data_IF_938353252604
#
_entry.id   IF_938353252604
#
_cell.length_a   1.000
_cell.length_b   1.000
_cell.length_c   1.000
_cell.angle_alpha   90.00
_cell.angle_beta   90.00
_cell.angle_gamma   90.00
#
_symmetry.space_group_name_H-M   'P 1'
#
loop_
_entity.id
_entity.type
_entity.pdbx_description
1 polymer ?
#
# COMPACT_ATOMS: atom_id res chain seq x y z
N UNK A 1 9.50 -7.16 11.92
CA UNK A 1 8.88 -7.11 13.47
C UNK A 1 9.16 -8.65 14.35
N UNK A 2 9.39 -8.63 15.44
CA UNK A 2 9.43 -10.10 16.10
C UNK A 2 8.17 -10.42 16.65
N UNK A 3 8.23 -11.49 17.59
CA UNK A 3 7.13 -11.68 18.07
C UNK A 3 7.64 -12.65 19.32
N UNK A 4 7.18 -12.63 20.32
CA UNK A 4 7.77 -12.85 21.96
C UNK A 4 6.43 -13.97 22.16
N UNK A 5 6.79 -15.26 22.57
CA UNK A 5 6.28 -16.00 23.99
C UNK A 5 6.10 -14.87 25.21
N UNK A 6 4.96 -15.08 25.29
CA UNK A 6 4.81 -14.48 27.18
C UNK A 6 5.16 -15.84 28.29
N UNK A 7 5.07 -17.46 27.90
CA UNK A 7 5.41 -18.22 28.88
C UNK A 7 7.26 -18.40 28.50
N UNK A 8 7.57 -18.95 27.22
CA UNK A 8 9.01 -19.72 27.17
C UNK A 8 9.87 -18.18 26.50
N UNK A 9 9.50 -17.28 26.50
CA UNK A 9 10.39 -15.98 26.26
C UNK A 9 10.73 -16.21 24.72
N UNK A 10 10.80 -17.33 24.31
CA UNK A 10 11.53 -17.72 22.42
C UNK A 10 10.62 -16.34 21.35
N UNK A 11 11.88 -15.60 21.20
CA UNK A 11 11.04 -15.02 19.96
C UNK A 11 11.68 -15.52 18.52
N UNK A 12 10.20 -15.12 17.45
CA UNK A 12 10.29 -15.13 16.12
C UNK A 12 10.09 -14.28 15.28
N UNK A 13 10.79 -14.17 14.09
CA UNK A 13 10.39 -12.80 13.50
C UNK A 13 9.61 -13.22 12.18
N UNK A 14 8.79 -14.40 12.24
CA UNK A 14 7.64 -14.35 11.38
C UNK A 14 6.45 -14.19 12.22
N UNK A 15 5.19 -13.81 11.41
CA UNK A 15 4.16 -13.88 12.52
C UNK A 15 3.26 -15.16 12.57
N UNK A 16 3.96 -15.96 12.83
CA UNK A 16 2.93 -17.20 13.78
C UNK A 16 1.89 -17.09 15.03
N UNK A 17 0.31 -17.14 14.17
CA UNK A 17 -0.11 -16.98 15.32
C UNK A 17 0.28 -17.24 16.68
N UNK A 18 0.56 -18.26 16.90
CA UNK A 18 1.15 -19.04 17.99
C UNK A 18 2.25 -19.91 18.05
N UNK A 19 2.73 -19.64 19.66
CA UNK A 19 3.93 -20.33 19.98
C UNK A 19 4.20 -21.81 19.58
N UNK A 20 5.00 -22.40 18.90
CA UNK A 20 4.80 -23.45 18.02
C UNK A 20 5.07 -24.40 19.05
N UNK A 21 5.91 -23.84 20.51
CA UNK A 21 6.56 -24.93 21.85
C UNK A 21 4.86 -24.70 22.99
N UNK A 22 4.27 -23.55 22.95
CA UNK A 22 3.64 -23.86 23.73
C UNK A 22 2.32 -22.95 23.76
N UNK A 23 2.17 -23.32 22.19
CA UNK A 23 0.87 -22.97 22.21
C UNK A 23 0.08 -21.70 22.26
N UNK A 24 0.49 -20.89 23.36
CA UNK A 24 -0.21 -19.69 23.36
C UNK A 24 0.22 -18.31 22.21
N UNK A 25 -0.51 -18.02 22.37
CA UNK A 25 -0.56 -16.37 21.22
C UNK A 25 0.60 -15.45 21.91
N UNK A 26 1.60 -15.13 20.42
CA UNK A 26 2.48 -14.33 20.70
C UNK A 26 2.69 -12.57 20.47
N UNK A 27 3.21 -12.18 21.38
CA UNK A 27 3.33 -10.94 21.44
C UNK A 27 3.72 -9.90 20.79
N UNK A 28 4.03 -9.14 19.83
CA UNK A 28 4.16 -8.15 18.98
C UNK A 28 5.48 -7.52 19.83
N UNK A 29 6.25 -7.49 19.59
CA UNK A 29 7.81 -6.62 19.69
C UNK A 29 7.87 -4.90 18.96
N UNK A 30 7.48 -4.09 19.69
CA UNK A 30 7.98 -2.92 18.80
C UNK A 30 9.55 -2.44 18.98
N UNK A 31 9.85 -1.93 18.15
CA UNK A 31 11.11 -1.61 18.08
C UNK A 31 11.63 -0.21 17.93
N UNK A 32 12.37 0.58 19.03
CA UNK A 32 12.29 2.34 18.10
C UNK A 32 13.88 2.61 17.89
N UNK A 33 15.10 1.39 18.67
CA UNK A 33 16.43 2.03 17.81
C UNK A 33 17.02 0.62 17.30
N UNK A 34 17.75 0.99 16.65
CA UNK A 34 18.23 -0.05 15.61
C UNK A 34 19.69 0.81 14.89
N UNK A 35 20.86 -0.16 15.22
CA UNK A 35 21.79 -0.31 15.15
C UNK A 35 22.68 -0.99 14.30
N UNK A 36 23.73 -0.67 13.41
CA UNK A 36 24.27 -1.53 12.35
C UNK A 36 25.33 -2.46 13.04
N UNK A 37 25.20 -4.00 12.98
CA UNK A 37 26.18 -4.46 13.77
C UNK A 37 27.48 -5.09 12.95
N UNK A 38 26.82 -4.91 11.71
CA UNK A 38 27.73 -5.44 10.77
C UNK A 38 27.48 -4.99 9.41
N UNK A 39 28.61 -5.08 8.56
CA UNK A 39 28.62 -4.29 6.76
C UNK A 39 29.20 -5.58 6.41
N UNK A 40 28.56 -5.59 5.02
CA UNK A 40 29.28 -6.36 3.86
C UNK A 40 29.40 -5.60 2.81
N UNK A 41 30.25 -5.20 2.11
CA UNK A 41 29.71 -4.66 0.33
C UNK A 41 30.02 -6.39 -0.51
N UNK A 42 29.14 -5.67 -1.32
CA UNK A 42 28.66 -6.73 -2.37
C UNK A 42 29.19 -6.29 -3.96
N UNK A 43 30.33 -6.46 -4.48
CA UNK A 43 30.65 -6.01 -5.68
C UNK A 43 30.35 -7.05 -6.87
N UNK A 44 30.12 -7.84 -6.67
CA UNK A 44 29.61 -9.25 -7.35
C UNK A 44 28.41 -9.34 -7.74
N UNK A 45 27.72 -8.57 -8.76
CA UNK A 45 26.27 -8.50 -9.15
C UNK A 45 25.81 -10.16 -9.35
N UNK A 46 24.62 -10.51 -9.04
CA UNK A 46 23.79 -11.81 -9.21
C UNK A 46 22.75 -11.53 -10.12
N UNK A 47 22.12 -12.98 -10.93
CA UNK A 47 20.99 -12.78 -11.61
C UNK A 47 19.59 -11.84 -11.02
N UNK A 48 19.53 -11.75 -9.29
CA UNK A 48 18.42 -11.14 -8.65
C UNK A 48 18.86 -10.39 -8.09
N UNK A 49 20.05 -9.50 -8.42
CA UNK A 49 21.12 -8.38 -8.11
C UNK A 49 21.73 -7.65 -8.80
N UNK A 50 21.53 -7.49 -9.98
CA UNK A 50 22.44 -7.03 -11.22
C UNK A 50 23.04 -5.71 -10.62
N UNK A 51 22.21 -4.83 -10.15
CA UNK A 51 23.42 -3.41 -9.68
C UNK A 51 23.90 -3.94 -8.43
N UNK A 52 25.46 -3.78 -8.84
CA UNK A 52 26.16 -3.55 -7.60
C UNK A 52 27.06 -2.23 -8.27
N UNK A 53 28.09 -1.72 -6.92
CA UNK A 53 28.33 -2.16 -5.70
C UNK A 53 27.02 -2.16 -4.59
N UNK A 54 27.22 -2.67 -3.57
CA UNK A 54 25.69 -2.37 -2.85
C UNK A 54 26.05 -3.28 -1.39
N UNK A 55 25.33 -2.53 -0.16
CA UNK A 55 25.73 -3.09 1.48
C UNK A 55 24.66 -4.21 1.64
N UNK A 56 25.05 -4.72 2.86
CA UNK A 56 24.33 -5.85 3.41
C UNK A 56 24.56 -5.68 4.60
N UNK A 57 23.55 -4.81 5.36
CA UNK A 57 23.34 -4.49 6.91
C UNK A 57 22.98 -5.24 7.73
N UNK A 58 23.63 -5.93 8.58
CA UNK A 58 23.49 -6.59 9.85
C UNK A 58 22.78 -6.15 11.36
N UNK A 59 21.41 -5.38 11.14
CA UNK A 59 20.89 -4.42 12.36
C UNK A 59 20.16 -5.56 13.33
N UNK A 60 20.84 -4.46 14.69
CA UNK A 60 20.51 -4.52 15.84
C UNK A 60 19.13 -3.88 16.49
N UNK A 61 18.35 -4.42 17.22
CA UNK A 61 17.54 -3.23 17.82
C UNK A 61 17.66 -3.75 19.57
N UNK A 62 16.81 -2.86 20.07
CA UNK A 62 17.38 -2.80 21.92
C UNK A 62 17.29 -4.24 22.46
N UNK A 63 16.26 -4.96 21.80
CA UNK A 63 16.05 -6.02 22.51
C UNK A 63 16.87 -7.10 22.17
N UNK A 64 18.22 -6.57 21.35
CA UNK A 64 18.93 -8.23 20.86
C UNK A 64 18.45 -8.83 19.58
N UNK A 65 17.33 -8.52 18.99
CA UNK A 65 16.78 -9.24 17.69
C UNK A 65 17.81 -8.24 16.72
N UNK A 66 18.43 -9.66 15.49
CA UNK A 66 19.02 -9.35 14.48
C UNK A 66 18.56 -9.71 13.16
N UNK A 67 18.56 -8.82 12.15
CA UNK A 67 17.87 -8.81 10.78
C UNK A 67 18.76 -8.32 9.81
N UNK A 68 18.79 -8.84 8.64
CA UNK A 68 19.59 -8.66 7.60
C UNK A 68 18.46 -7.76 6.29
N UNK A 69 19.40 -6.98 5.93
CA UNK A 69 18.94 -5.24 5.32
C UNK A 69 19.88 -5.00 3.76
N UNK A 70 19.65 -5.05 2.87
CA UNK A 70 20.19 -4.46 1.29
C UNK A 70 20.00 -3.16 2.06
N UNK A 71 21.02 -2.52 1.60
CA UNK A 71 21.28 -0.82 1.41
C UNK A 71 22.32 -0.26 0.12
N UNK A 72 21.65 0.59 0.00
CA UNK A 72 22.47 1.68 -1.72
C UNK A 72 23.66 2.47 -0.72
N UNK A 73 23.29 2.45 0.35
CA UNK A 73 24.54 3.61 1.36
C UNK A 73 25.36 3.23 2.30
N UNK A 74 26.28 3.48 2.24
CA UNK A 74 27.47 2.57 3.42
C UNK A 74 27.51 3.06 4.97
N UNK A 75 27.26 2.17 5.56
CA UNK A 75 27.37 2.24 7.24
C UNK A 75 28.44 2.13 7.35
N UNK A 76 28.65 2.86 8.87
CA UNK A 76 29.65 1.98 9.54
C UNK A 76 29.34 1.29 10.77
N UNK A 77 30.11 0.12 11.36
CA UNK A 77 29.39 -0.43 12.32
C UNK A 77 29.37 0.18 14.08
N UNK A 78 27.96 0.44 14.38
CA UNK A 78 28.25 1.19 15.71
C UNK A 78 26.97 2.44 15.16
N UNK A 79 26.86 2.60 13.78
CA UNK A 79 25.94 4.03 13.33
C UNK A 79 24.70 3.36 13.76
N UNK A 80 23.78 4.51 14.37
CA UNK A 80 22.60 4.11 14.40
C UNK A 80 21.87 4.05 12.84
N UNK A 81 20.97 3.71 12.58
CA UNK A 81 19.72 3.49 11.48
C UNK A 81 18.80 4.21 11.61
N UNK A 82 18.24 4.95 11.23
CA UNK A 82 17.02 5.72 11.07
C UNK A 82 16.59 5.64 9.71
N UNK A 83 14.86 5.67 9.80
CA UNK A 83 13.79 5.89 8.59
C UNK A 83 13.92 7.59 9.06
N UNK A 84 13.98 7.87 7.69
CA UNK A 84 13.40 9.11 7.75
C UNK A 84 12.20 9.57 7.52
N UNK A 85 11.18 10.32 8.33
CA UNK A 85 9.90 10.39 7.72
C UNK A 85 9.92 11.93 7.35
N UNK A 86 8.75 11.76 6.64
CA UNK A 86 8.30 12.97 6.17
C UNK A 86 7.22 13.27 5.65
N UNK A 87 7.00 14.82 5.77
CA UNK A 87 4.80 15.47 5.34
C UNK A 87 5.16 15.99 3.83
N UNK A 88 6.38 15.42 3.21
CA UNK A 88 5.72 15.91 1.48
C UNK A 88 5.17 15.55 0.92
N UNK A 89 4.06 15.81 0.79
CA UNK A 89 2.61 15.00 -0.10
C UNK A 89 3.33 14.58 -1.32
N UNK A 90 4.41 15.05 -2.17
CA UNK A 90 4.83 14.07 -2.65
C UNK A 90 5.80 13.05 -2.33
N UNK A 91 6.43 12.65 -1.08
CA UNK A 91 7.09 11.91 -0.99
C UNK A 91 6.40 10.68 -1.37
N UNK A 92 7.40 9.87 -1.24
CA UNK A 92 6.51 8.17 -1.60
C UNK A 92 7.43 7.45 -0.76
N UNK A 93 6.65 6.28 0.49
CA UNK A 93 7.39 5.22 1.41
C UNK A 93 7.51 4.30 0.52
N UNK A 94 8.27 3.46 0.60
CA UNK A 94 8.53 2.15 0.17
C UNK A 94 9.01 1.62 1.43
N UNK A 95 8.24 0.10 1.46
CA UNK A 95 8.71 -0.83 2.60
C UNK A 95 8.63 -2.42 2.29
N UNK A 96 9.54 -3.03 2.75
CA UNK A 96 9.60 -4.45 2.23
C UNK A 96 8.87 -5.27 3.20
N UNK A 97 7.61 -5.79 2.70
CA UNK A 97 6.90 -6.89 3.37
C UNK A 97 7.71 -8.02 3.22
N UNK A 98 8.26 -8.52 4.78
CA UNK A 98 8.79 -9.59 4.87
C UNK A 98 7.69 -11.02 5.01
N UNK A 99 7.09 -10.71 5.89
CA UNK A 99 5.99 -11.92 6.61
C UNK A 99 4.84 -11.24 7.00
N UNK A 100 4.77 -10.12 7.48
CA UNK A 100 3.77 -9.33 7.96
C UNK A 100 3.09 -7.87 7.32
N UNK A 101 1.75 -8.55 6.79
CA UNK A 101 1.28 -7.30 5.90
C UNK A 101 1.34 -5.99 6.74
N UNK A 102 0.54 -5.87 8.16
CA UNK A 102 0.17 -5.09 8.96
C UNK A 102 2.03 -4.45 9.27
N UNK A 103 2.81 -4.91 9.27
CA UNK A 103 4.21 -4.50 10.04
C UNK A 103 4.14 -3.13 8.30
N UNK A 104 4.16 -4.24 7.09
CA UNK A 104 3.90 -3.36 5.82
C UNK A 104 3.58 -1.80 6.02
N UNK A 105 2.69 -1.60 6.10
CA UNK A 105 1.53 -0.83 6.28
C UNK A 105 1.48 0.22 7.31
N UNK A 106 1.60 -0.35 8.64
CA UNK A 106 2.41 0.65 9.68
C UNK A 106 3.36 1.13 9.18
N UNK A 107 4.36 0.44 9.01
CA UNK A 107 5.79 1.50 8.09
C UNK A 107 5.65 2.21 7.59
N UNK A 108 4.84 1.96 6.14
CA UNK A 108 4.87 3.26 5.08
C UNK A 108 3.82 3.98 5.66
N UNK A 109 2.84 3.90 6.18
CA UNK A 109 2.25 5.40 7.12
C UNK A 109 2.97 6.15 8.12
N UNK A 110 3.40 5.52 8.70
CA UNK A 110 4.64 5.80 9.79
C UNK A 110 5.23 6.93 9.02
N UNK A 111 5.95 6.44 8.07
CA UNK A 111 7.02 7.02 6.95
C UNK A 111 6.81 8.45 6.58
N UNK A 112 5.26 8.45 6.31
CA UNK A 112 4.56 9.68 5.37
C UNK A 112 4.39 10.77 6.42
N UNK A 113 3.96 10.45 7.61
CA UNK A 113 3.99 11.16 8.51
C UNK A 113 2.35 10.71 9.13
N UNK A 114 2.74 10.20 10.18
CA UNK A 114 1.10 9.22 11.30
C UNK A 114 0.20 10.59 10.32
N UNK A 115 -1.21 9.91 10.00
CA UNK A 115 -2.61 10.64 9.51
C UNK A 115 -3.04 11.12 10.60
N UNK A 116 -3.44 12.53 10.49
CA UNK A 116 -3.73 13.51 11.18
C UNK A 116 -5.20 13.41 11.95
N UNK A 117 -5.86 11.54 12.01
CA UNK A 117 -6.93 11.53 12.42
C UNK A 117 -7.33 11.15 13.38
N UNK A 118 -8.45 11.75 13.99
CA UNK A 118 -8.80 11.60 15.37
C UNK A 118 -9.55 10.53 15.48
N UNK A 119 -9.71 9.57 16.39
CA UNK A 119 -10.54 8.42 16.64
C UNK A 119 -11.73 8.13 15.95
N UNK A 120 -12.67 9.33 15.63
CA UNK A 120 -14.14 9.68 15.56
C UNK A 120 -14.07 9.91 14.10
N UNK A 121 -12.87 10.10 13.47
CA UNK A 121 -12.64 10.14 11.93
C UNK A 121 -13.34 9.16 11.14
N UNK A 122 -14.65 9.69 10.06
CA UNK A 122 -14.60 8.78 9.20
C UNK A 122 -13.79 8.37 8.29
N UNK A 123 -13.86 7.33 7.95
CA UNK A 123 -12.60 6.72 6.76
C UNK A 123 -13.62 6.34 5.73
N UNK A 124 -13.34 6.22 4.55
CA UNK A 124 -13.82 5.72 3.17
C UNK A 124 -12.42 4.95 2.79
N UNK A 125 -12.60 3.77 2.75
CA UNK A 125 -11.67 2.63 1.98
C UNK A 125 -12.24 2.41 0.80
N UNK A 126 -11.32 2.41 -0.08
CA UNK A 126 -11.31 2.72 -2.04
C UNK A 126 -10.25 1.48 -1.94
N UNK A 127 -10.95 -0.22 -2.20
CA UNK A 127 -10.07 -0.90 -2.37
C UNK A 127 -9.96 -1.56 -4.56
N UNK A 128 -8.91 -1.77 -4.85
CA UNK A 128 -9.08 -2.17 -6.18
C UNK A 128 -10.24 -3.64 -6.48
N UNK A 129 -11.25 -3.24 -7.21
CA UNK A 129 -12.41 -4.69 -7.03
C UNK A 129 -12.63 -4.31 -8.85
N UNK A 130 -11.71 -4.65 -9.74
CA UNK A 130 -11.69 -4.52 -11.06
C UNK A 130 -12.58 -6.20 -11.68
N UNK A 131 -12.57 -7.43 -11.27
CA UNK A 131 -12.65 -8.65 -11.65
C UNK A 131 -13.80 -9.53 -10.71
N UNK A 132 -14.73 -9.86 -11.44
CA UNK A 132 -15.12 -11.28 -10.48
C UNK A 132 -13.87 -12.37 -10.50
N UNK A 133 -13.01 -12.85 -9.77
CA UNK A 133 -11.70 -13.54 -9.44
C UNK A 133 -11.35 -13.95 -8.35
N UNK A 134 -11.17 -14.89 -8.00
CA UNK A 134 -10.10 -15.18 -6.31
C UNK A 134 -8.98 -14.81 -5.98
N UNK A 135 -8.50 -14.51 -4.71
CA UNK A 135 -7.49 -13.61 -4.78
C UNK A 135 -6.26 -14.21 -5.21
N UNK A 136 -6.21 -15.16 -5.30
CA UNK A 136 -5.02 -16.27 -5.87
C UNK A 136 -4.44 -15.39 -7.46
N UNK A 137 -5.42 -14.77 -7.79
CA UNK A 137 -5.49 -14.09 -9.18
C UNK A 137 -4.32 -13.17 -9.25
N UNK A 138 -4.96 -12.31 -7.73
CA UNK A 138 -4.34 -10.77 -7.34
C UNK A 138 -4.87 -9.67 -9.15
N UNK A 139 -6.02 -9.93 -9.91
CA UNK A 139 -7.17 -8.95 -9.79
C UNK A 139 -7.33 -8.03 -9.16
N UNK A 140 -7.79 -8.04 -7.74
CA UNK A 140 -8.50 -7.42 -7.08
C UNK A 140 -6.85 -7.21 -6.03
N UNK A 141 -7.14 -6.35 -5.18
CA UNK A 141 -6.87 -5.81 -3.57
C UNK A 141 -7.23 -7.14 -2.80
N UNK A 142 -6.07 -8.15 -2.06
CA UNK A 142 -6.20 -9.33 -1.52
C UNK A 142 -6.73 -8.73 -0.05
N UNK A 143 -7.84 -10.22 0.28
CA UNK A 143 -8.17 -10.10 1.38
C UNK A 143 -7.27 -9.66 2.90
N UNK A 144 -6.15 -10.40 2.49
CA UNK A 144 -4.93 -10.25 3.72
C UNK A 144 -4.66 -8.75 3.75
N UNK A 145 -4.43 -8.13 3.02
CA UNK A 145 -3.92 -6.61 3.03
C UNK A 145 -4.89 -5.61 3.19
N UNK A 146 -6.30 -6.00 2.62
CA UNK A 146 -7.69 -5.39 3.45
C UNK A 146 -8.13 -5.74 5.02
N UNK A 147 -7.39 -7.00 5.39
CA UNK A 147 -8.15 -7.32 6.74
C UNK A 147 -6.56 -6.78 7.42
N UNK A 148 -5.29 -6.77 6.99
CA UNK A 148 -4.08 -5.73 7.46
C UNK A 148 -4.50 -4.57 7.65
N UNK A 149 -5.24 -3.84 6.71
CA UNK A 149 -5.38 -2.38 6.63
C UNK A 149 -6.78 -1.72 7.80
N UNK A 150 -7.90 -2.63 7.94
CA UNK A 150 -8.60 -2.83 9.24
C UNK A 150 -8.01 -3.36 10.29
N UNK A 151 -6.48 -3.92 10.75
CA UNK A 151 -5.84 -4.18 11.82
C UNK A 151 -5.70 -2.87 12.26
N UNK A 152 -4.46 -2.24 11.53
CA UNK A 152 -4.29 -1.03 11.59
C UNK A 152 -5.08 -0.19 12.26
N UNK A 153 -6.13 0.62 11.34
CA UNK A 153 -6.92 1.06 11.91
C UNK A 153 -7.86 0.91 13.18
N UNK A 154 -8.32 -0.24 13.43
CA UNK A 154 -8.83 -0.77 14.80
C UNK A 154 -7.31 -0.73 16.18
N UNK A 155 -6.17 -0.84 15.77
CA UNK A 155 -5.19 -0.75 16.57
C UNK A 155 -5.28 0.91 17.29
N UNK A 156 -5.10 1.60 15.93
CA UNK A 156 -5.19 3.25 16.29
C UNK A 156 -6.56 3.85 16.53
N UNK A 157 -7.54 2.71 17.31
CA UNK A 157 -8.94 3.10 17.90
C UNK A 157 -10.06 3.60 17.36
N UNK A 158 -9.66 3.09 15.67
CA UNK A 158 -11.28 3.35 14.67
C UNK A 158 -12.12 2.57 14.74
N UNK A 159 -13.47 2.43 14.94
CA UNK A 159 -14.58 1.69 15.43
C UNK A 159 -15.41 1.37 13.93
N UNK A 160 -15.50 0.09 13.88
CA UNK A 160 -16.51 -0.51 12.44
C UNK A 160 -17.58 0.66 11.95
N UNK A 161 -17.72 1.32 13.08
CA UNK A 161 -18.92 2.43 12.23
C UNK A 161 -18.78 3.50 11.70
N UNK A 162 -17.28 3.84 11.82
CA UNK A 162 -16.45 5.02 11.26
C UNK A 162 -16.11 4.51 9.71
N UNK A 163 -16.08 3.46 9.60
CA UNK A 163 -15.23 2.66 8.28
C UNK A 163 -16.23 2.16 7.14
N UNK A 164 -16.28 2.87 6.00
CA UNK A 164 -16.96 2.55 5.17
C UNK A 164 -15.99 1.88 3.63
N UNK A 165 -16.45 0.88 3.32
CA UNK A 165 -15.58 0.17 2.00
C UNK A 165 -16.71 0.51 1.31
N UNK A 166 -16.02 0.95 0.11
CA UNK A 166 -16.67 1.78 -1.02
C UNK A 166 -16.01 0.85 -2.60
N UNK A 167 -16.64 0.46 -3.12
CA UNK A 167 -16.64 0.02 -4.90
C UNK A 167 -17.59 0.40 -5.87
N UNK A 168 -16.68 0.25 -7.05
CA UNK A 168 -17.77 0.70 -8.41
C UNK A 168 -17.78 -0.16 -9.27
N UNK A 169 -18.64 -0.55 -10.07
CA UNK A 169 -18.13 -1.51 -11.71
C UNK A 169 -18.35 -0.59 -12.31
N UNK A 170 -17.50 -0.38 -13.14
CA UNK A 170 -17.55 0.26 -14.40
C UNK A 170 -17.90 -1.10 -15.98
N UNK A 171 -18.14 -2.28 -15.54
CA UNK A 171 -18.52 -3.55 -16.43
C UNK A 171 -19.84 -3.86 -15.99
N UNK A 172 -20.20 -5.03 -16.84
CA UNK A 172 -21.76 -5.62 -16.68
C UNK A 172 -21.81 -6.17 -14.96
N UNK A 173 -20.30 -6.62 -14.37
CA UNK A 173 -20.38 -7.48 -13.33
C UNK A 173 -20.36 -6.75 -12.33
N UNK A 174 -21.72 -7.02 -10.95
CA UNK A 174 -22.23 -6.83 -10.08
C UNK A 174 -20.71 -6.38 -9.18
N UNK A 175 -20.88 -5.52 -7.96
CA UNK A 175 -19.81 -5.28 -7.36
C UNK A 175 -20.05 -6.43 -5.98
N UNK A 176 -20.95 -6.80 -5.81
CA UNK A 176 -21.80 -7.87 -5.06
C UNK A 176 -20.65 -9.23 -5.32
N UNK A 177 -21.15 -9.61 -7.19
CA UNK A 177 -20.25 -10.28 -7.36
C UNK A 177 -18.86 -10.64 -7.47
N UNK A 178 -18.16 -9.34 -7.39
CA UNK A 178 -16.94 -8.79 -7.11
C UNK A 178 -16.06 -9.04 -6.23
N UNK A 179 -16.78 -8.85 -5.36
CA UNK A 179 -16.82 -8.58 -3.70
C UNK A 179 -16.66 -10.00 -2.95
N UNK A 180 -17.72 -11.13 -3.38
CA UNK A 180 -17.82 -12.32 -3.17
C UNK A 180 -16.76 -12.91 -3.32
N UNK A 181 -16.33 -12.97 -5.27
CA UNK A 181 -15.75 -13.89 -5.78
C UNK A 181 -14.05 -13.82 -5.05
N UNK A 182 -13.42 -12.29 -4.98
CA UNK A 182 -12.33 -11.69 -4.52
C UNK A 182 -12.13 -12.18 -2.98
N UNK A 183 -13.19 -12.82 -2.01
CA UNK A 183 -13.15 -12.65 -0.78
C UNK A 183 -13.14 -11.33 0.33
N UNK A 184 -12.96 -10.05 -0.52
CA UNK A 184 -13.12 -8.92 0.25
C UNK A 184 -15.07 -9.15 0.74
N UNK A 185 -15.19 -9.40 0.41
CA UNK A 185 -16.95 -9.73 1.08
C UNK A 185 -16.50 -10.23 2.51
N UNK A 186 -15.80 -11.23 2.42
CA UNK A 186 -15.60 -12.26 3.86
C UNK A 186 -15.18 -11.60 4.70
N UNK A 187 -13.98 -10.29 4.76
CA UNK A 187 -13.21 -9.86 5.16
C UNK A 187 -14.61 -8.82 5.81
N UNK A 188 -15.21 -8.14 5.15
CA UNK A 188 -16.16 -7.10 5.48
C UNK A 188 -16.68 -7.34 6.29
N UNK A 189 -17.57 -8.75 6.27
CA UNK A 189 -18.64 -9.20 6.94
C UNK A 189 -18.01 -9.70 8.87
N UNK A 190 -16.73 -10.15 8.34
CA UNK A 190 -16.03 -10.77 9.97
C UNK A 190 -15.96 -9.88 10.80
N UNK A 191 -15.40 -8.33 10.32
CA UNK A 191 -15.29 -7.34 10.64
C UNK A 191 -16.35 -6.28 11.33
N UNK A 192 -17.57 -6.91 10.28
CA UNK A 192 -18.93 -6.23 10.82
C UNK A 192 -19.00 -4.79 10.22
N UNK A 193 -18.13 -4.76 9.01
CA UNK A 193 -18.75 -3.20 7.73
C UNK A 193 -19.15 -3.81 7.06
N UNK A 194 -20.33 -2.72 6.56
CA UNK A 194 -21.02 -3.23 5.61
C UNK A 194 -20.68 -2.69 4.08
N UNK A 195 -20.30 -3.13 3.34
CA UNK A 195 -19.59 -2.72 1.49
C UNK A 195 -20.63 -2.13 0.93
N UNK A 196 -20.30 -1.13 0.66
CA UNK A 196 -21.06 -0.26 -0.27
C UNK A 196 -20.90 0.18 -1.82
N UNK A 197 -21.84 -0.51 -2.22
CA UNK A 197 -21.95 -0.46 -3.80
C UNK A 197 -21.96 1.09 -4.39
N UNK A 198 -20.98 2.13 -4.34
CA UNK A 198 -20.83 3.34 -4.82
C UNK A 198 -21.75 4.01 -6.15
N UNK A 199 -21.93 2.82 -7.14
CA UNK A 199 -23.05 3.05 -8.11
C UNK A 199 -24.36 3.46 -7.63
N UNK A 200 -24.61 2.93 -6.74
CA UNK A 200 -26.05 2.82 -6.09
C UNK A 200 -26.50 3.98 -4.59
N UNK A 201 -25.23 5.00 -4.54
CA UNK A 201 -25.35 6.30 -3.88
C UNK A 201 -25.87 7.41 -4.56
N UNK A 202 -25.72 8.54 -3.97
CA UNK A 202 -25.55 9.70 -4.70
C UNK A 202 -24.83 10.60 -5.11
N UNK A 203 -24.48 10.98 -6.12
CA UNK A 203 -23.10 11.95 -6.75
C UNK A 203 -23.45 12.85 -6.41
N UNK A 204 -22.86 13.67 -5.73
CA UNK A 204 -22.35 15.55 -5.48
C UNK A 204 -21.58 16.19 -6.97
N UNK A 205 -22.59 16.89 -7.50
CA UNK A 205 -21.54 17.71 -8.37
C UNK A 205 -20.37 18.71 -7.81
N UNK A 206 -19.16 18.63 -8.23
CA UNK A 206 -18.21 19.28 -8.18
C UNK A 206 -17.64 19.71 -9.61
N UNK A 207 -17.46 21.13 -9.74
CA UNK A 207 -17.58 21.27 -11.21
C UNK A 207 -17.87 20.84 -12.05
N UNK A 208 -16.71 19.97 -12.79
CA UNK A 208 -17.46 19.02 -13.73
C UNK A 208 -17.66 17.23 -13.62
N UNK A 209 -17.38 17.42 -12.41
CA UNK A 209 -17.51 15.75 -12.20
C UNK A 209 -18.42 15.69 -11.16
N UNK A 210 -19.07 14.20 -11.25
CA UNK A 210 -20.40 14.00 -10.06
C UNK A 210 -19.65 12.58 -9.72
N UNK A 211 -19.09 13.14 -8.05
CA UNK A 211 -18.52 12.13 -7.45
C UNK A 211 -19.16 11.46 -5.91
N UNK A 212 -18.88 10.37 -5.52
CA UNK A 212 -20.05 10.02 -4.64
C UNK A 212 -19.73 10.50 -3.62
N UNK A 213 -21.05 10.80 -2.76
CA UNK A 213 -21.21 11.31 -1.80
C UNK A 213 -20.39 11.00 -0.30
N UNK A 214 -20.65 9.83 -0.36
CA UNK A 214 -19.73 8.95 0.18
C UNK A 214 -18.37 9.43 0.61
N UNK A 215 -17.46 10.24 -0.20
CA UNK A 215 -16.62 10.74 -0.59
C UNK A 215 -16.21 11.73 0.35
N UNK A 216 -17.22 12.41 0.61
CA UNK A 216 -17.29 14.03 1.37
C UNK A 216 -18.63 13.66 2.61
N UNK A 217 -18.53 12.67 2.74
CA UNK A 217 -19.19 12.33 3.99
C UNK A 217 -18.45 11.73 5.01
N UNK A 218 -17.02 11.31 4.05
CA UNK A 218 -15.87 10.95 4.84
C UNK A 218 -15.02 11.92 5.48
N UNK A 219 -14.00 11.78 6.62
CA UNK A 219 -13.27 12.87 6.86
C UNK A 219 -12.16 12.55 5.87
N UNK A 220 -11.49 11.20 5.69
CA UNK A 220 -10.16 10.92 5.22
C UNK A 220 -10.62 9.81 3.73
N UNK A 221 -9.79 9.78 2.90
CA UNK A 221 -10.13 8.80 1.65
C UNK A 221 -8.56 7.85 1.69
N UNK A 222 -8.70 6.54 2.29
CA UNK A 222 -7.72 5.63 1.92
C UNK A 222 -7.70 4.48 0.81
N UNK A 223 -7.32 5.08 0.07
CA UNK A 223 -7.14 4.06 -1.49
C UNK A 223 -6.38 2.99 -1.47
N UNK A 224 -6.74 1.59 -1.69
CA UNK A 224 -5.79 0.88 -1.76
C UNK A 224 -5.61 -0.59 -2.79
N UNK A 225 -4.89 0.30 -3.78
CA UNK A 225 -5.04 -0.06 -5.07
C UNK A 225 -4.28 -1.33 -5.09
N UNK A 226 -3.96 -2.35 -6.33
CA UNK A 226 -3.34 -3.80 -5.91
C UNK A 226 -2.55 -3.02 -7.38
N UNK A 227 -1.18 -2.91 -7.42
CA UNK A 227 -0.18 -2.29 -8.70
C UNK A 227 0.19 -3.77 -9.48
N UNK A 228 -0.42 -3.35 -10.48
CA UNK A 228 0.17 -4.10 -11.67
C UNK A 228 1.32 -3.54 -12.67
N UNK A 229 1.89 -4.04 -13.42
CA UNK A 229 3.47 -3.83 -14.11
C UNK A 229 2.31 -3.31 -15.42
N UNK A 230 3.07 -2.18 -15.72
CA UNK A 230 2.27 -1.21 -17.24
C UNK A 230 0.88 -0.61 -17.25
N UNK A 231 0.05 -0.59 -15.84
CA UNK A 231 -0.79 0.53 -15.34
C UNK A 231 -0.30 1.68 -13.98
N UNK A 232 -1.13 2.59 -14.02
CA UNK A 232 -1.14 2.73 -13.20
C UNK A 232 -2.37 3.03 -12.43
N UNK A 233 -2.06 1.93 -11.69
CA UNK A 233 -3.03 1.30 -10.63
C UNK A 233 -3.41 2.14 -9.34
N UNK A 234 -2.50 3.38 -9.16
CA UNK A 234 -2.98 3.84 -7.97
C UNK A 234 -3.68 5.44 -8.38
N UNK A 235 -3.31 5.82 -9.50
CA UNK A 235 -3.83 7.28 -9.82
C UNK A 235 -5.23 6.65 -10.53
N UNK A 236 -5.83 5.36 -11.04
CA UNK A 236 -6.65 4.94 -11.78
C UNK A 236 -8.02 4.80 -10.58
N UNK A 237 -7.76 4.11 -9.57
CA UNK A 237 -8.35 3.66 -8.61
C UNK A 237 -9.24 4.62 -8.34
N UNK A 238 -9.09 5.65 -7.33
CA UNK A 238 -9.72 6.85 -7.90
C UNK A 238 -10.87 7.48 -8.46
N UNK A 239 -11.18 7.19 -9.47
CA UNK A 239 -11.67 7.57 -10.85
C UNK A 239 -12.85 6.53 -10.62
N UNK A 240 -13.03 5.11 -9.43
CA UNK A 240 -14.34 4.47 -9.00
C UNK A 240 -15.43 5.25 -7.81
N UNK A 241 -14.60 6.71 -7.50
CA UNK A 241 -15.61 7.34 -6.61
C UNK A 241 -16.53 8.28 -7.80
N UNK A 242 -16.17 8.65 -9.26
CA UNK A 242 -17.22 9.20 -10.38
C UNK A 242 -17.77 8.22 -10.47
N UNK A 243 -19.25 8.70 -11.10
CA UNK A 243 -20.40 8.27 -11.80
C UNK A 243 -20.11 7.32 -13.23
N UNK A 244 -19.96 6.57 -13.54
CA UNK A 244 -19.65 5.68 -14.61
C UNK A 244 -19.97 6.63 -15.81
N UNK A 245 -21.50 6.97 -16.04
CA UNK A 245 -21.63 8.34 -17.07
C UNK A 245 -20.47 9.65 -17.32
N UNK A 246 -20.74 9.70 -16.22
CA UNK A 246 -19.81 11.01 -15.96
C UNK A 246 -17.88 10.52 -15.97
N UNK A 247 -17.70 9.91 -15.70
CA UNK A 247 -16.01 9.46 -15.95
C UNK A 247 -15.78 8.84 -17.65
N UNK A 248 -17.00 8.26 -17.91
CA UNK A 248 -16.45 7.83 -19.38
C UNK A 248 -16.72 8.93 -20.28
N UNK A 249 -17.75 10.15 -19.85
CA UNK A 249 -17.40 11.08 -20.91
C UNK A 249 -16.46 12.21 -20.29
N UNK A 250 -15.96 12.22 -19.10
CA UNK A 250 -14.44 13.17 -19.04
C UNK A 250 -13.49 12.12 -20.05
N UNK A 251 -13.32 10.80 -19.87
CA UNK A 251 -12.07 9.86 -20.73
C UNK A 251 -12.26 10.42 -22.22
N UNK A 252 -13.63 10.74 -22.52
CA UNK A 252 -13.58 11.11 -24.11
C UNK A 252 -12.99 12.44 -24.45
N UNK A 253 -12.77 13.50 -23.25
CA UNK A 253 -12.64 15.06 -23.43
C UNK A 253 -11.65 15.47 -23.02
N UNK A 254 -10.73 14.72 -22.39
CA UNK A 254 -9.58 15.10 -21.26
C UNK A 254 -8.75 13.80 -21.10
N UNK A 255 -7.50 13.78 -20.70
CA UNK A 255 -6.53 12.68 -20.48
C UNK A 255 -6.46 12.31 -19.34
N UNK A 256 -6.52 11.23 -19.02
CA UNK A 256 -6.26 10.33 -17.73
C UNK A 256 -5.84 11.46 -16.62
N UNK A 257 -5.05 11.91 -17.07
CA UNK A 257 -3.77 12.83 -16.24
C UNK A 257 -4.50 14.05 -15.60
N UNK A 258 -5.09 14.41 -16.57
CA UNK A 258 -6.27 16.09 -16.35
C UNK A 258 -6.68 15.74 -15.20
N UNK A 259 -8.20 14.27 -16.06
CA UNK A 259 -9.15 14.01 -14.71
C UNK A 259 -8.64 13.69 -13.46
N UNK A 260 -7.29 12.97 -13.44
CA UNK A 260 -6.85 12.81 -12.02
C UNK A 260 -6.41 14.32 -11.07
N UNK A 261 -5.88 14.85 -11.30
CA UNK A 261 -5.31 16.10 -11.33
C UNK A 261 -6.30 16.88 -10.51
N UNK A 262 -7.30 17.64 -11.44
CA UNK A 262 -8.86 18.12 -10.89
C UNK A 262 -9.29 17.52 -10.39
N UNK A 263 -9.52 15.78 -10.18
CA UNK A 263 -10.45 15.19 -9.58
C UNK A 263 -9.64 15.98 -8.04
N UNK A 264 -8.55 15.49 -7.62
CA UNK A 264 -7.49 15.51 -6.63
C UNK A 264 -7.70 16.67 -6.36
N UNK A 265 -7.65 18.21 -6.69
CA UNK A 265 -8.55 18.99 -6.08
C UNK A 265 -9.73 19.43 -5.41
N UNK A 266 -10.34 18.49 -5.93
CA UNK A 266 -11.77 18.54 -5.52
C UNK A 266 -12.24 17.40 -3.91
N UNK A 267 -11.47 16.30 -4.08
CA UNK A 267 -11.82 15.16 -3.18
C UNK A 267 -11.12 16.01 -1.89
N UNK A 268 -11.59 15.06 -0.86
CA UNK A 268 -10.94 14.91 0.39
C UNK A 268 -9.86 14.29 0.44
N UNK A 269 -8.62 14.84 1.61
CA UNK A 269 -7.45 13.74 1.79
C UNK A 269 -7.37 12.83 1.93
N UNK A 270 -6.92 12.23 0.59
CA UNK A 270 -6.47 10.77 -0.14
C UNK A 270 -5.19 10.47 0.37
N UNK A 271 -4.66 9.36 1.12
CA UNK A 271 -3.54 8.28 1.30
C UNK A 271 -3.61 7.38 0.41
N UNK A 272 -3.05 7.38 -0.20
CA UNK A 272 -2.81 5.47 -0.70
C UNK A 272 -2.21 4.95 -0.22
N UNK A 273 -2.39 3.72 -0.02
CA UNK A 273 -1.53 2.67 0.31
C UNK A 273 -1.43 1.57 -0.41
N UNK A 274 -0.21 1.40 -1.13
CA UNK A 274 -1.03 0.28 -2.45
C UNK A 274 0.52 -0.75 -2.15
N UNK A 275 -0.97 -2.25 -2.26
CA UNK A 275 0.13 -3.89 -2.12
C UNK A 275 0.49 -4.15 -3.90
N UNK A 276 1.80 -4.24 -3.47
CA UNK A 276 3.01 -4.76 -4.05
C UNK A 276 3.51 -5.92 -3.65
N UNK A 277 3.03 -6.86 -3.49
CA UNK A 277 3.36 -7.94 -2.53
C UNK A 277 3.60 -9.27 -3.64
N UNK A 278 2.82 -9.20 -4.86
CA UNK A 278 2.67 -10.04 -5.55
C UNK A 278 1.64 -9.12 -6.63
N UNK A 279 2.61 -8.75 -7.99
CA UNK A 279 2.09 -8.10 -9.15
C UNK A 279 2.27 -9.27 -10.65
N UNK A 280 0.91 -8.56 -11.03
CA UNK A 280 0.50 -9.41 -12.22
C UNK A 280 1.69 -8.22 -13.58
N UNK A 281 2.32 -9.25 -14.42
CA UNK A 281 2.03 -8.00 -15.99
C UNK A 281 0.83 -8.17 -16.39
N UNK A 282 0.86 -7.85 -18.07
CA UNK A 282 -0.04 -7.55 -18.94
C UNK A 282 0.09 -8.57 -19.29
N UNK A 283 0.51 -10.14 -19.21
CA UNK A 283 0.36 -11.52 -19.80
C UNK A 283 -0.22 -12.39 -18.59
N UNK A 284 -0.52 -11.60 -17.85
CA UNK A 284 -1.04 -12.30 -16.16
C UNK A 284 -0.11 -12.93 -15.32
N UNK A 285 1.41 -13.48 -15.85
CA UNK A 285 2.25 -13.78 -14.84
C UNK A 285 2.24 -13.08 -13.39
N UNK A 286 2.23 -14.01 -12.36
CA UNK A 286 2.86 -13.29 -10.99
C UNK A 286 3.81 -13.30 -10.74
N UNK A 287 4.75 -12.66 -9.99
CA UNK A 287 6.02 -12.62 -9.59
C UNK A 287 5.68 -11.31 -8.29
N UNK A 288 6.52 -12.39 -7.55
CA UNK A 288 6.79 -11.71 -5.96
C UNK A 288 7.23 -10.46 -5.87
N UNK A 289 7.25 -9.39 -5.35
CA UNK A 289 7.88 -8.19 -4.87
C UNK A 289 8.28 -7.80 -3.40
N UNK A 290 6.74 -8.71 -2.81
CA UNK A 290 6.34 -8.11 -0.96
C UNK A 290 7.28 -6.94 -0.98
N UNK A 291 6.38 -5.72 -1.48
CA UNK A 291 6.37 -3.95 -1.39
C UNK A 291 5.20 -3.64 -0.66
N UNK A 292 4.75 -2.73 0.02
CA UNK A 292 4.11 -2.16 0.42
C UNK A 292 4.66 -0.21 -0.28
N UNK A 293 3.85 0.47 -0.75
CA UNK A 293 4.54 1.54 -0.95
C UNK A 293 3.01 2.47 -0.46
N UNK A 294 3.58 3.59 -0.49
CA UNK A 294 2.68 5.07 0.34
C UNK A 294 2.96 6.27 -0.35
N UNK A 295 1.86 7.31 -0.30
CA UNK A 295 2.00 8.24 -0.72
C UNK A 295 0.50 9.21 -0.72
N UNK A 296 0.38 10.44 0.11
CA UNK A 296 -0.70 11.06 -0.37
C UNK A 296 -0.62 11.69 -1.73
N UNK A 297 0.02 11.40 -2.87
CA UNK A 297 0.39 11.98 -4.16
C UNK A 297 0.44 10.57 -5.39
N UNK A 298 -1.17 9.40 -5.44
CA UNK A 298 -0.81 8.49 -6.28
C UNK A 298 -0.04 8.59 -7.29
N UNK A 299 -0.11 9.37 -8.00
CA UNK A 299 0.59 9.28 -9.31
C UNK A 299 2.09 9.25 -9.18
N UNK A 300 2.61 9.82 -7.73
CA UNK A 300 3.68 9.05 -7.56
C UNK A 300 4.66 8.06 -7.41
N UNK A 301 3.28 7.26 -6.56
CA UNK A 301 3.73 5.51 -6.48
C UNK A 301 3.13 4.92 -7.44
N UNK A 302 2.97 5.09 -8.81
CA UNK A 302 2.89 4.93 -10.30
C UNK A 302 3.97 4.90 -10.37
N UNK A 303 5.00 6.54 -10.87
CA UNK A 303 5.49 6.80 -11.21
C UNK A 303 6.90 5.53 -10.87
N UNK A 304 7.26 6.13 -9.44
CA UNK A 304 8.34 4.85 -8.83
C UNK A 304 7.82 3.65 -9.19
N UNK A 305 6.77 3.06 -9.03
CA UNK A 305 6.37 1.27 -9.49
C UNK A 305 7.27 1.13 -10.52
N UNK A 306 6.84 1.74 -11.51
CA UNK A 306 7.70 1.39 -12.94
C UNK A 306 9.12 1.63 -13.23
N UNK A 307 9.66 2.60 -11.94
CA UNK A 307 10.99 2.69 -12.05
C UNK A 307 11.49 1.35 -10.94
N UNK A 308 10.59 0.59 -10.30
CA UNK A 308 10.72 -0.60 -9.76
C UNK A 308 10.97 -1.72 -10.52
N UNK A 309 9.69 -2.04 -11.61
CA UNK A 309 9.84 -3.25 -12.19
C UNK A 309 10.55 -3.29 -13.46
N UNK A 310 11.45 -1.32 -14.25
CA UNK A 310 11.93 -1.44 -15.11
C UNK A 310 11.00 -1.74 -16.21
N UNK A 311 9.65 -1.29 -16.30
CA UNK A 311 9.14 -1.55 -17.48
C UNK A 311 9.21 -0.64 -18.28
N UNK A 312 8.88 -0.97 -19.82
CA UNK A 312 9.13 0.22 -20.80
C UNK A 312 8.31 1.34 -20.89
N UNK A 313 7.36 1.88 -21.84
CA UNK A 313 6.83 2.79 -21.93
C UNK A 313 5.94 3.22 -21.08
N UNK A 314 6.05 5.01 -20.45
CA UNK A 314 5.36 5.05 -19.34
C UNK A 314 3.80 5.08 -20.05
N UNK A 315 3.13 4.91 -19.25
CA UNK A 315 1.33 5.41 -19.55
C UNK A 315 1.54 7.12 -19.65
N UNK A 316 0.81 7.84 -20.43
CA UNK A 316 0.28 8.75 -20.77
C UNK A 316 0.17 9.94 -19.36
N UNK A 317 -0.07 9.10 -18.37
CA UNK A 317 -1.04 9.61 -17.00
C UNK A 317 0.43 9.78 -16.38
N UNK A 318 1.41 9.35 -16.52
CA UNK A 318 3.25 9.07 -15.76
C UNK A 318 4.21 10.16 -17.03
N UNK A 319 3.93 10.41 -18.07
CA UNK A 319 4.86 10.44 -18.93
C UNK A 319 5.70 11.71 -18.20
N UNK A 320 4.48 13.37 -17.80
CA UNK A 320 5.43 13.96 -17.70
C UNK A 320 5.80 14.43 -16.11
N UNK A 321 6.17 13.32 -15.52
CA UNK A 321 5.92 12.89 -14.16
C UNK A 321 7.52 12.75 -13.67
N UNK A 322 8.49 13.76 -13.78
CA UNK A 322 9.72 13.80 -13.29
C UNK A 322 10.08 13.01 -11.76
N UNK A 323 10.87 11.67 -12.40
CA UNK A 323 11.06 10.76 -10.90
C UNK A 323 12.29 11.59 -9.52
N UNK A 324 13.69 12.79 -10.47
CA UNK A 324 13.67 13.24 -9.42
C UNK A 324 13.56 13.97 -8.79
N UNK A 325 11.93 14.60 -8.77
CA UNK A 325 11.52 15.52 -8.22
C UNK A 325 10.64 14.73 -7.22
N UNK A 326 10.48 13.04 -6.73
CA UNK A 326 9.51 12.38 -6.02
C UNK A 326 10.70 12.54 -4.95
N UNK A 327 10.14 12.90 -3.65
CA UNK A 327 11.68 12.51 -2.70
C UNK A 327 11.34 10.66 -2.01
N UNK A 328 12.06 9.43 -1.94
CA UNK A 328 11.51 8.23 -1.94
C UNK A 328 12.13 8.66 -0.45
N UNK A 329 11.18 8.20 0.53
CA UNK A 329 11.57 6.92 1.92
C UNK A 329 11.22 5.68 2.15
N UNK A 330 12.18 5.07 3.59
CA UNK A 330 12.35 4.16 3.75
C UNK A 330 13.13 3.72 2.58
N UNK A 331 12.65 2.64 1.94
CA UNK A 331 13.41 2.20 0.88
C UNK A 331 13.90 2.47 -0.06
N UNK A 332 14.90 2.26 -0.48
CA UNK A 332 15.33 2.94 -2.01
C UNK A 332 15.15 2.66 -3.25
N UNK A 333 15.17 2.64 -4.47
CA UNK A 333 14.16 1.78 -5.79
C UNK A 333 15.58 0.99 -5.99
N UNK A 334 16.95 1.38 -6.05
CA UNK A 334 17.72 0.43 -6.10
C UNK A 334 17.80 -0.61 -5.17
N UNK A 335 17.33 -0.53 -3.97
CA UNK A 335 17.33 -1.83 -2.68
C UNK A 335 16.30 -2.80 -3.42
N UNK A 336 15.06 -2.26 -3.93
CA UNK A 336 13.70 -3.08 -4.21
C UNK A 336 13.35 -3.21 -5.72
N UNK A 337 14.17 -3.19 -6.45
CA UNK A 337 14.42 -3.17 -8.36
C UNK A 337 14.48 -4.36 -8.48
N UNK A 338 14.05 -5.36 -9.09
CA UNK A 338 14.49 -6.16 -9.84
C UNK A 338 15.44 -6.70 -11.04
#
# INVERSE_FOLDING_TARGET
MFYQCSKCKKVWQYPVEKCPDCFLKLDRLENKKIKVIGVSKVTIPTLFHPKAPYFVLVLEDEKGNKWVQKSVREYKIGDNFEIQKSRDKNAVAIWRIKYDVLEGIEKVIEIIGDLDLKENSKILILPSLYKASHSYFRDNTSPEFLQATLNFLFQKGFKPENIKIGAQSFDETSVESKAKKSGLLDVCLKNKISPSDLSKTKFIKKENFEISEEAFKSDFILNLPILKMGKASASENPFFLLKKENYLRLKHLSEDKEIFENLNKVLPQCLTVAEADSIQDLEKFTTFFGLAIASLNALNIDRIFFEITKKGELPEILKEIKIENIPILGRKIEEVAL
#
